data_IF_504095170771
#
_entry.id   IF_504095170771
#
_cell.length_a   1.000
_cell.length_b   1.000
_cell.length_c   1.000
_cell.angle_alpha   90.00
_cell.angle_beta   90.00
_cell.angle_gamma   90.00
#
_symmetry.space_group_name_H-M   'P 1'
#
loop_
_entity.id
_entity.type
_entity.pdbx_description
1 polymer ?
#
# COMPACT_ATOMS: atom_id res chain seq x y z
N UNK A 1 -11.72 23.46 19.46
CA UNK A 1 -10.42 23.64 18.20
C UNK A 1 -9.29 22.36 18.25
N UNK A 2 -9.50 21.36 17.21
CA UNK A 2 -8.55 20.62 17.11
C UNK A 2 -7.42 21.26 15.76
N UNK A 3 -5.98 21.55 16.51
CA UNK A 3 -4.93 21.91 15.50
C UNK A 3 -3.96 21.17 15.26
N UNK A 4 -3.51 21.07 13.85
CA UNK A 4 -2.64 19.90 13.91
C UNK A 4 -0.75 20.89 13.38
N UNK A 5 -0.52 20.92 13.86
CA UNK A 5 1.17 21.51 14.22
C UNK A 5 2.44 20.33 13.45
N UNK A 6 2.71 20.84 11.88
CA UNK A 6 3.64 20.24 11.41
C UNK A 6 4.89 21.06 11.18
N UNK A 7 6.04 20.48 12.64
CA UNK A 7 7.67 20.94 12.29
C UNK A 7 8.28 19.71 11.05
N UNK A 8 8.69 20.36 10.38
CA UNK A 8 9.49 19.74 9.26
C UNK A 8 10.87 20.23 9.00
N UNK A 9 12.09 19.48 9.68
CA UNK A 9 13.49 19.72 9.86
C UNK A 9 14.56 18.77 8.82
N UNK A 10 15.42 18.76 8.74
CA UNK A 10 16.20 18.00 8.09
C UNK A 10 16.28 16.43 8.52
N UNK A 11 16.33 16.82 9.71
CA UNK A 11 16.70 15.46 10.63
C UNK A 11 15.60 14.73 11.13
N UNK A 12 14.16 15.82 11.05
CA UNK A 12 12.81 14.89 11.68
C UNK A 12 11.90 15.34 11.59
N UNK A 13 10.59 14.89 11.09
CA UNK A 13 9.11 15.69 10.79
C UNK A 13 8.56 15.29 11.90
N UNK A 14 7.89 16.26 12.78
CA UNK A 14 7.18 15.86 14.01
C UNK A 14 5.56 16.85 13.70
N UNK A 15 4.76 15.29 13.86
CA UNK A 15 3.27 16.18 14.14
C UNK A 15 2.75 16.36 15.09
N UNK A 16 1.90 17.31 16.15
CA UNK A 16 1.42 17.40 17.22
C UNK A 16 0.15 17.05 16.46
N UNK A 17 -1.02 16.94 16.98
CA UNK A 17 -2.54 17.11 17.18
C UNK A 17 -2.75 17.49 18.66
N UNK A 18 -3.14 18.61 18.55
CA UNK A 18 -3.67 19.25 19.74
C UNK A 18 -5.01 19.75 20.00
N UNK A 19 -5.88 19.31 21.50
CA UNK A 19 -7.16 19.78 21.33
C UNK A 19 -7.12 20.94 22.53
N UNK A 20 -7.68 21.31 22.03
CA UNK A 20 -8.02 22.97 22.68
C UNK A 20 -6.91 23.69 23.92
N UNK A 21 -5.57 23.11 22.84
CA UNK A 21 -3.99 23.76 23.10
C UNK A 21 -3.54 22.78 24.13
N UNK A 22 -4.25 21.12 24.15
CA UNK A 22 -3.53 19.88 25.30
C UNK A 22 -3.33 19.64 24.12
N UNK A 23 -2.03 18.66 24.27
CA UNK A 23 -1.44 17.39 23.09
C UNK A 23 -2.05 16.24 23.58
N UNK A 24 -2.73 15.57 22.61
CA UNK A 24 -3.19 14.34 21.90
C UNK A 24 -2.45 13.45 21.92
N UNK A 25 -1.47 13.87 20.76
CA UNK A 25 -0.94 12.70 20.30
C UNK A 25 0.33 13.51 19.48
N UNK A 26 1.42 12.79 19.35
CA UNK A 26 2.94 13.00 18.96
C UNK A 26 3.43 12.24 18.14
N UNK A 27 3.54 12.44 16.80
CA UNK A 27 4.35 11.56 15.31
C UNK A 27 5.28 12.11 15.50
N UNK A 28 6.81 11.52 15.18
CA UNK A 28 8.02 11.33 14.94
C UNK A 28 8.25 10.92 14.12
N UNK A 29 9.17 10.83 12.86
CA UNK A 29 9.98 10.07 11.84
C UNK A 29 10.92 10.97 11.20
N UNK A 30 12.23 10.25 11.90
CA UNK A 30 13.21 10.35 11.75
C UNK A 30 14.01 10.44 10.15
N UNK A 31 14.51 11.08 9.38
CA UNK A 31 15.08 10.98 8.12
C UNK A 31 15.61 9.35 7.80
N UNK A 32 16.75 9.18 9.13
CA UNK A 32 17.79 8.24 9.04
C UNK A 32 17.15 6.53 9.34
N UNK A 33 15.56 7.31 9.80
CA UNK A 33 15.02 5.85 10.29
C UNK A 33 13.61 5.84 9.64
N UNK A 34 13.59 6.39 8.41
CA UNK A 34 12.43 6.61 7.79
C UNK A 34 12.37 5.02 6.85
N UNK A 35 11.10 4.29 7.60
CA UNK A 35 10.99 2.77 6.51
C UNK A 35 10.51 3.22 5.26
N UNK A 36 10.51 1.75 4.73
CA UNK A 36 10.42 1.69 3.11
C UNK A 36 9.03 0.77 3.02
N UNK A 37 8.16 0.70 3.85
CA UNK A 37 7.22 -0.20 3.71
C UNK A 37 6.16 0.63 3.45
N UNK A 38 5.33 -0.21 2.57
CA UNK A 38 4.20 0.84 1.18
C UNK A 38 5.05 0.96 -0.15
N UNK A 39 6.76 0.84 0.05
CA UNK A 39 6.71 1.02 -1.59
C UNK A 39 6.63 0.12 -2.44
N UNK A 40 6.98 0.22 -3.76
CA UNK A 40 6.75 -0.51 -4.70
C UNK A 40 7.99 -0.70 -5.31
N UNK A 41 8.69 -1.84 -5.57
CA UNK A 41 9.78 -1.64 -6.27
C UNK A 41 9.70 -3.14 -7.52
N UNK A 42 10.07 -3.18 -8.65
CA UNK A 42 10.75 -4.03 -9.43
C UNK A 42 11.69 -4.72 -9.15
N UNK A 43 11.39 -5.93 -8.53
CA UNK A 43 12.97 -6.61 -7.95
C UNK A 43 13.19 -7.50 -9.16
N UNK A 44 14.55 -8.23 -8.77
CA UNK A 44 14.73 -9.09 -9.57
C UNK A 44 14.93 -10.88 -8.55
N UNK A 45 14.46 -11.52 -8.66
CA UNK A 45 14.36 -13.21 -8.06
C UNK A 45 15.98 -13.83 -8.13
N UNK A 46 17.07 -13.09 -7.26
CA UNK A 46 18.01 -13.86 -6.62
C UNK A 46 18.09 -15.57 -6.70
N UNK A 47 17.34 -16.27 -5.80
CA UNK A 47 17.16 -17.20 -5.68
C UNK A 47 15.95 -17.93 -4.65
N UNK A 48 15.16 -19.01 -5.29
CA UNK A 48 14.10 -19.86 -4.47
C UNK A 48 14.43 -20.90 -3.85
N UNK A 49 13.71 -21.01 -2.72
CA UNK A 49 14.06 -21.63 -1.34
C UNK A 49 12.78 -22.58 -1.70
N UNK A 50 12.91 -23.89 -2.16
CA UNK A 50 11.57 -24.58 -1.86
C UNK A 50 11.25 -25.29 -0.55
N UNK A 51 12.05 -25.30 0.51
CA UNK A 51 11.98 -26.18 1.54
C UNK A 51 11.32 -24.78 2.60
N UNK A 52 11.33 -24.00 2.19
CA UNK A 52 11.20 -22.42 2.96
C UNK A 52 9.68 -22.01 2.52
N UNK A 53 9.21 -22.32 0.96
CA UNK A 53 8.21 -22.04 0.28
C UNK A 53 8.18 -20.70 -0.25
N UNK A 54 9.74 -19.93 -0.34
CA UNK A 54 10.19 -18.53 0.02
C UNK A 54 11.28 -18.11 -1.19
N UNK A 55 11.30 -16.98 -1.73
CA UNK A 55 12.55 -16.44 -2.74
C UNK A 55 13.64 -15.36 -1.57
N UNK A 56 14.20 -14.92 -2.64
CA UNK A 56 15.22 -13.98 -2.10
C UNK A 56 15.23 -12.94 -3.38
N UNK A 57 14.91 -12.01 -3.36
CA UNK A 57 14.64 -10.62 -4.42
C UNK A 57 16.19 -9.82 -3.68
N UNK A 58 16.66 -9.30 -5.07
CA UNK A 58 17.24 -8.18 -5.15
C UNK A 58 16.09 -6.74 -5.49
N UNK A 59 16.00 -5.75 -4.57
CA UNK A 59 15.01 -4.82 -4.97
C UNK A 59 16.17 -3.27 -4.78
N UNK A 60 17.41 -3.61 -4.52
CA UNK A 60 18.13 -2.10 -4.84
C UNK A 60 18.90 -1.60 -3.45
N UNK A 61 18.37 -2.98 -1.95
CA UNK A 61 18.90 -2.25 -0.97
C UNK A 61 19.70 -3.16 -0.78
N UNK A 62 20.90 -2.62 0.38
CA UNK A 62 22.03 -3.32 0.97
C UNK A 62 21.85 -4.72 0.85
N UNK A 63 20.72 -5.37 1.51
CA UNK A 63 20.07 -6.43 1.79
C UNK A 63 19.18 -7.21 1.04
N UNK A 64 19.32 -8.30 0.94
CA UNK A 64 18.31 -8.93 0.17
C UNK A 64 16.49 -9.34 0.67
N UNK A 65 15.61 -8.79 0.03
CA UNK A 65 14.57 -8.59 0.40
C UNK A 65 13.96 -10.05 0.39
N UNK A 66 13.16 -10.38 1.38
CA UNK A 66 12.48 -12.05 0.87
C UNK A 66 10.86 -12.01 0.86
N UNK A 67 10.50 -12.85 -0.31
CA UNK A 67 9.25 -13.03 -0.51
C UNK A 67 8.24 -14.22 -0.11
N UNK A 68 7.44 -14.52 0.46
CA UNK A 68 6.86 -16.21 1.01
C UNK A 68 5.25 -16.36 0.05
N UNK A 69 5.34 -17.83 -0.34
CA UNK A 69 4.32 -18.23 -1.25
C UNK A 69 3.02 -17.49 -0.89
N UNK A 70 2.71 -17.36 0.60
CA UNK A 70 1.49 -16.81 1.47
C UNK A 70 1.26 -15.32 0.43
N UNK A 71 1.94 -14.30 0.16
CA UNK A 71 2.38 -12.96 -0.53
C UNK A 71 2.10 -13.55 -1.72
N UNK A 72 2.31 -14.00 -2.67
CA UNK A 72 1.93 -14.02 -3.72
C UNK A 72 0.88 -14.68 -4.15
N UNK A 73 0.29 -13.48 -4.77
CA UNK A 73 -0.95 -13.40 -5.55
C UNK A 73 -0.98 -14.39 -6.67
N UNK A 74 -2.05 -15.23 -6.52
CA UNK A 74 -1.88 -16.88 -7.29
C UNK A 74 -3.23 -16.56 -7.76
N UNK A 75 -3.68 -16.47 -9.30
CA UNK A 75 -4.68 -16.73 -10.46
C UNK A 75 -5.17 -18.42 -10.46
N UNK A 76 -4.63 -18.96 -9.34
CA UNK A 76 -5.05 -20.49 -9.60
C UNK A 76 -6.38 -20.92 -8.88
N UNK A 77 -7.17 -21.77 -9.52
CA UNK A 77 -8.13 -22.09 -9.28
C UNK A 77 -8.64 -22.65 -7.60
N UNK A 78 -9.36 -22.27 -7.03
CA UNK A 78 -8.69 -23.00 -5.29
C UNK A 78 -8.83 -24.33 -5.33
N UNK A 79 -7.64 -24.52 -4.27
CA UNK A 79 -7.21 -26.15 -3.71
C UNK A 79 -5.93 -26.49 -4.68
N UNK A 80 -5.50 -25.72 -5.49
CA UNK A 80 -4.58 -26.34 -6.32
C UNK A 80 -3.03 -25.34 -5.66
N UNK A 81 -2.38 -24.99 -4.90
CA UNK A 81 -1.48 -24.75 -4.37
C UNK A 81 -0.03 -24.96 -4.91
N UNK A 82 -0.12 -24.26 -5.96
CA UNK A 82 1.28 -24.45 -6.27
C UNK A 82 3.22 -24.36 -5.43
N UNK A 83 3.91 -25.68 -5.90
CA UNK A 83 4.69 -25.13 -4.57
C UNK A 83 5.44 -23.48 -5.49
N UNK A 84 6.48 -22.90 -4.33
CA UNK A 84 7.18 -21.65 -5.04
C UNK A 84 7.83 -21.96 -6.17
N UNK A 85 8.47 -22.86 -6.42
CA UNK A 85 9.94 -22.95 -7.94
C UNK A 85 8.82 -23.37 -8.98
N UNK A 86 7.45 -23.42 -9.26
CA UNK A 86 6.60 -23.70 -9.93
C UNK A 86 5.73 -22.14 -10.52
N UNK A 87 6.24 -21.05 -9.62
CA UNK A 87 5.79 -19.70 -9.32
C UNK A 87 6.53 -18.75 -9.89
N UNK A 88 7.81 -19.13 -9.24
CA UNK A 88 8.78 -18.16 -9.68
C UNK A 88 10.60 -18.80 -10.20
N UNK A 89 11.12 -18.01 -11.15
CA UNK A 89 12.34 -18.45 -11.65
C UNK A 89 13.36 -17.63 -11.03
N UNK A 90 14.78 -18.14 -10.96
CA UNK A 90 15.87 -17.30 -10.97
C UNK A 90 16.04 -16.09 -11.80
N UNK A 91 16.65 -15.03 -11.68
CA UNK A 91 16.37 -14.07 -12.44
C UNK A 91 15.32 -13.36 -12.97
N UNK A 92 14.23 -13.83 -12.59
CA UNK A 92 12.75 -13.53 -12.85
C UNK A 92 12.59 -12.39 -12.34
N UNK A 93 12.28 -11.05 -13.17
CA UNK A 93 11.89 -9.75 -12.55
C UNK A 93 10.44 -9.86 -12.43
N UNK A 94 10.11 -9.38 -11.05
CA UNK A 94 8.71 -9.26 -10.56
C UNK A 94 8.56 -7.84 -9.40
N UNK A 95 7.39 -7.04 -9.70
CA UNK A 95 6.71 -6.20 -9.04
C UNK A 95 6.04 -6.60 -7.59
N UNK A 96 7.00 -6.05 -6.79
CA UNK A 96 6.63 -6.23 -5.18
C UNK A 96 6.54 -5.11 -4.36
N UNK A 97 5.58 -5.02 -3.46
CA UNK A 97 5.58 -4.13 -2.37
C UNK A 97 6.24 -4.35 -1.19
N UNK A 98 7.08 -3.66 -0.33
CA UNK A 98 7.20 -3.89 0.96
C UNK A 98 6.26 -3.69 1.87
N UNK A 99 6.21 -5.00 2.29
CA UNK A 99 5.05 -5.27 3.58
C UNK A 99 5.37 -4.79 5.17
N UNK A 100 6.67 -5.32 4.84
CA UNK A 100 7.57 -5.42 6.19
C UNK A 100 8.96 -4.67 6.46
N UNK A 101 9.47 -3.55 7.03
CA UNK A 101 10.74 -2.87 6.95
C UNK A 101 11.40 -4.33 7.09
N UNK A 102 12.84 -4.05 6.91
CA UNK A 102 14.24 -4.64 7.14
C UNK A 102 14.55 -4.36 8.92
N UNK A 103 14.53 -5.77 9.56
CA UNK A 103 14.78 -6.07 10.98
C UNK A 103 16.13 -6.65 11.33
N UNK A 104 16.78 -6.49 11.82
CA UNK A 104 18.71 -6.88 11.99
C UNK A 104 19.09 -7.26 11.02
N UNK A 105 19.54 -8.27 11.01
CA UNK A 105 20.48 -8.79 9.66
C UNK A 105 19.05 -9.50 8.12
N UNK A 106 17.67 -9.44 8.62
CA UNK A 106 16.67 -9.76 7.78
C UNK A 106 16.75 -8.62 6.91
N UNK A 107 16.19 -8.53 5.55
CA UNK A 107 16.00 -7.85 4.82
C UNK A 107 14.50 -7.44 5.07
N UNK A 108 13.98 -7.05 3.93
CA UNK A 108 12.46 -6.11 4.32
C UNK A 108 11.39 -7.72 3.56
N UNK A 109 9.95 -7.58 4.52
CA UNK A 109 9.40 -8.63 3.90
C UNK A 109 8.50 -8.11 2.71
N UNK A 110 8.03 -8.84 1.62
CA UNK A 110 7.43 -8.31 -0.06
C UNK A 110 6.03 -9.27 0.24
N UNK A 111 5.77 -8.63 -0.72
CA UNK A 111 4.17 -9.27 -1.52
C UNK A 111 3.86 -8.37 -2.64
N UNK A 112 3.63 -9.62 -3.37
CA UNK A 112 3.08 -9.27 -4.93
C UNK A 112 1.93 -8.02 -5.02
N UNK A 113 1.02 -8.43 -4.14
CA UNK A 113 -0.46 -7.54 -3.49
C UNK A 113 -0.20 -6.23 -3.60
N UNK A 114 -0.22 -5.73 -4.65
CA UNK A 114 -0.21 -3.80 -4.33
C UNK A 114 -1.41 -3.10 -4.32
N UNK A 115 -0.98 -2.75 -3.12
CA UNK A 115 -1.91 -1.77 -2.61
C UNK A 115 -1.32 -0.73 -2.30
N UNK A 116 -2.60 0.17 -2.73
CA UNK A 116 -2.20 2.01 -3.12
C UNK A 116 -3.23 2.97 -2.09
N UNK A 117 -3.06 3.76 -0.95
CA UNK A 117 -3.87 4.49 -0.27
C UNK A 117 -4.09 5.64 -0.43
N UNK A 118 -5.40 5.84 -0.87
CA UNK A 118 -6.35 7.20 -0.60
C UNK A 118 -6.66 7.55 0.05
N UNK A 119 -7.39 8.62 0.09
CA UNK A 119 -7.77 9.20 1.62
C UNK A 119 -9.05 8.32 2.31
N UNK A 120 -10.19 8.04 1.55
CA UNK A 120 -11.19 7.58 1.56
C UNK A 120 -11.12 5.17 0.98
N UNK A 121 -10.50 5.71 0.20
CA UNK A 121 -10.25 4.20 -0.44
C UNK A 121 -8.88 3.54 -0.46
N UNK A 122 -8.66 2.18 -0.51
CA UNK A 122 -7.81 1.84 -1.06
C UNK A 122 -7.91 0.98 -1.80
N UNK A 123 -7.38 1.71 -3.48
CA UNK A 123 -6.92 0.82 -4.33
C UNK A 123 -5.51 -0.57 -4.10
N UNK A 124 -6.88 -2.05 -4.86
CA UNK A 124 -5.79 -3.14 -5.38
C UNK A 124 -6.18 -3.55 -6.91
N UNK A 125 -4.80 -3.33 -7.53
CA UNK A 125 -5.19 -3.20 -8.52
C UNK A 125 -5.13 -4.78 -9.45
N UNK A 126 -4.50 -5.46 -8.20
CA UNK A 126 -4.83 -7.22 -8.41
C UNK A 126 -5.91 -7.73 -7.98
N UNK A 127 -6.71 -7.55 -7.80
CA UNK A 127 -7.91 -8.09 -6.96
C UNK A 127 -9.65 -7.08 -7.03
N UNK A 128 -10.06 -7.59 -7.85
CA UNK A 128 -11.25 -7.08 -7.96
C UNK A 128 -12.39 -6.78 -7.03
N UNK A 129 -12.37 -7.51 -5.80
CA UNK A 129 -12.75 -6.96 -4.63
C UNK A 129 -13.35 -5.90 -3.97
N UNK A 130 -14.53 -5.50 -3.71
CA UNK A 130 -14.53 -4.27 -3.06
C UNK A 130 -15.09 -4.55 -1.23
N UNK A 131 -13.83 -4.44 -0.38
CA UNK A 131 -14.12 -4.73 0.33
C UNK A 131 -14.38 -3.09 1.83
N UNK A 132 -14.75 -3.49 3.02
CA UNK A 132 -14.74 -2.02 3.90
C UNK A 132 -14.44 -2.24 5.31
N UNK A 133 -13.62 -1.25 5.81
CA UNK A 133 -12.70 -1.51 6.95
C UNK A 133 -14.04 -1.93 7.94
N UNK A 134 -12.83 -3.25 8.70
CA UNK A 134 -14.03 -3.98 9.80
C UNK A 134 -14.18 -3.09 10.77
N UNK A 135 -13.53 -1.63 11.17
CA UNK A 135 -13.70 -0.81 12.19
C UNK A 135 -14.90 0.17 11.88
N UNK A 136 -15.56 -0.17 10.66
CA UNK A 136 -17.38 0.04 10.47
C UNK A 136 -18.40 -1.00 11.16
N UNK A 137 -18.70 -0.71 12.22
CA UNK A 137 -19.29 -1.51 12.67
C UNK A 137 -20.74 -1.86 12.67
N UNK A 138 -21.29 -0.85 11.72
CA UNK A 138 -22.76 -0.62 11.64
C UNK A 138 -22.72 -1.36 10.05
N UNK A 139 -23.46 -2.64 9.98
CA UNK A 139 -23.50 -3.42 8.62
C UNK A 139 -24.56 -2.62 7.90
N UNK A 140 -25.33 -2.01 8.21
CA UNK A 140 -26.25 -0.83 7.24
C UNK A 140 -25.35 0.21 6.21
N UNK A 141 -24.76 1.01 7.02
CA UNK A 141 -23.80 1.67 6.53
C UNK A 141 -22.31 0.94 5.97
N UNK A 142 -22.00 -0.01 6.02
CA UNK A 142 -20.84 -0.88 5.43
C UNK A 142 -21.36 -1.39 4.06
N UNK A 143 -22.77 -1.50 3.87
CA UNK A 143 -23.55 -1.87 2.58
C UNK A 143 -23.66 -0.92 1.78
N UNK A 144 -24.10 0.30 2.39
CA UNK A 144 -24.41 1.47 1.84
C UNK A 144 -22.96 1.88 1.04
N UNK A 145 -22.28 2.16 1.83
CA UNK A 145 -20.90 2.72 1.15
C UNK A 145 -20.38 1.18 -0.06
N UNK A 146 -20.68 0.10 0.44
CA UNK A 146 -20.37 -0.97 -0.90
C UNK A 146 -21.09 -0.38 -1.91
N UNK A 147 -22.01 -0.34 -1.84
CA UNK A 147 -23.63 -0.21 -3.14
C UNK A 147 -22.85 1.15 -3.82
N UNK A 148 -22.54 2.15 -3.10
CA UNK A 148 -22.12 3.61 -3.56
C UNK A 148 -20.45 3.25 -4.44
N UNK A 149 -19.48 2.83 -3.52
CA UNK A 149 -18.26 2.28 -4.39
C UNK A 149 -18.69 1.39 -5.58
N UNK A 150 -19.69 0.54 -5.66
CA UNK A 150 -19.87 -0.34 -6.68
C UNK A 150 -20.14 0.05 -7.70
N UNK A 151 -21.43 0.82 -7.46
CA UNK A 151 -21.84 2.30 -8.35
C UNK A 151 -20.49 2.94 -9.35
N UNK A 152 -20.28 3.68 -8.08
CA UNK A 152 -19.47 5.03 -9.20
C UNK A 152 -18.15 4.11 -9.81
N UNK A 153 -17.37 2.49 -9.39
CA UNK A 153 -16.67 1.73 -9.98
C UNK A 153 -16.61 2.16 -11.77
N UNK A 154 -15.76 2.70 -12.39
CA UNK A 154 -16.44 2.43 -13.99
C UNK A 154 -15.83 0.64 -14.22
N UNK A 155 -16.73 0.52 -15.09
CA UNK A 155 -16.85 -0.82 -15.48
C UNK A 155 -15.75 -1.36 -16.75
N UNK A 156 -14.67 -0.64 -16.67
CA UNK A 156 -13.44 -0.18 -17.23
C UNK A 156 -12.50 -0.61 -15.93
N UNK A 157 -12.39 -0.39 -14.76
CA UNK A 157 -11.69 -1.29 -14.23
C UNK A 157 -11.98 -2.59 -13.52
N UNK A 158 -10.76 -3.10 -13.72
CA UNK A 158 -10.55 -4.53 -13.17
C UNK A 158 -10.05 -4.42 -11.77
N UNK A 159 -9.50 -3.41 -10.84
CA UNK A 159 -9.25 -3.64 -9.55
C UNK A 159 -10.52 -3.20 -8.69
N UNK A 160 -10.24 -3.29 -7.38
CA UNK A 160 -11.05 -3.56 -6.41
C UNK A 160 -10.35 -2.20 -5.39
N UNK A 161 -11.25 -2.24 -4.04
CA UNK A 161 -11.30 -0.86 -3.61
C UNK A 161 -11.58 -1.73 -1.85
N UNK A 162 -11.05 -1.15 -1.08
CA UNK A 162 -11.12 -1.29 0.64
C UNK A 162 -11.12 0.08 0.87
N UNK A 163 -12.87 0.36 1.64
CA UNK A 163 -12.99 1.14 2.23
C UNK A 163 -12.52 1.60 3.56
N UNK A 164 -11.96 3.12 3.73
CA UNK A 164 -11.43 3.15 5.20
C UNK A 164 -12.00 3.90 5.83
N UNK A 165 -12.27 3.72 7.24
CA UNK A 165 -12.68 4.25 8.19
C UNK A 165 -13.11 5.60 8.21
N UNK A 166 -11.99 6.17 8.03
CA UNK A 166 -12.16 8.41 6.86
C UNK A 166 -13.99 8.24 6.34
N UNK A 167 -14.64 7.22 5.75
CA UNK A 167 -15.51 7.03 5.11
C UNK A 167 -16.62 7.20 5.62
N UNK A 168 -16.70 6.96 6.73
CA UNK A 168 -17.55 6.46 7.55
C UNK A 168 -18.54 7.59 7.31
N UNK A 169 -18.43 8.44 8.34
CA UNK A 169 -19.00 9.64 8.60
C UNK A 169 -19.40 11.26 7.54
N UNK A 170 -18.65 10.67 6.46
CA UNK A 170 -18.70 12.01 5.41
C UNK A 170 -18.49 11.81 3.86
N UNK A 171 -18.41 10.06 3.22
CA UNK A 171 -18.20 10.03 2.14
C UNK A 171 -19.09 10.80 1.19
N UNK A 172 -18.99 11.52 0.57
CA UNK A 172 -19.72 11.96 -0.92
C UNK A 172 -19.58 10.92 -1.79
N UNK A 173 -20.06 11.03 -2.87
CA UNK A 173 -19.90 10.38 -4.10
C UNK A 173 -19.06 10.88 -5.14
N UNK A 174 -19.00 12.15 -5.20
CA UNK A 174 -16.82 13.32 -5.06
C UNK A 174 -16.11 12.88 -4.73
N UNK A 175 -16.01 12.41 -3.40
CA UNK A 175 -14.99 12.72 -3.05
C UNK A 175 -14.25 11.02 -2.93
N UNK A 176 -15.43 10.09 -3.19
CA UNK A 176 -14.79 8.50 -3.91
C UNK A 176 -14.29 8.60 -5.19
N UNK A 177 -14.96 9.62 -6.24
CA UNK A 177 -14.58 9.76 -7.60
C UNK A 177 -12.70 10.46 -7.78
N UNK A 178 -12.84 11.62 -6.93
CA UNK A 178 -11.44 12.00 -6.75
C UNK A 178 -10.52 10.90 -6.32
N UNK A 179 -10.84 10.00 -5.58
CA UNK A 179 -9.77 9.32 -4.68
C UNK A 179 -9.78 8.02 -6.00
N UNK A 180 -11.10 7.56 -6.15
CA UNK A 180 -10.73 6.82 -7.51
C UNK A 180 -9.65 7.40 -8.80
N UNK A 181 -9.81 8.51 -8.78
CA UNK A 181 -8.97 9.30 -10.24
C UNK A 181 -7.61 9.36 -9.91
N UNK A 182 -7.34 9.78 -8.79
CA UNK A 182 -6.14 9.69 -8.11
C UNK A 182 -5.24 8.67 -8.12
N UNK A 183 -6.02 7.15 -7.74
CA UNK A 183 -5.36 6.34 -7.43
C UNK A 183 -5.15 5.64 -9.08
N UNK A 184 -6.18 6.08 -9.39
CA UNK A 184 -5.67 5.80 -11.00
C UNK A 184 -4.68 5.88 -11.80
N UNK A 185 -4.40 7.45 -12.10
CA UNK A 185 -3.26 8.19 -12.07
C UNK A 185 -2.24 7.30 -11.70
N UNK A 186 -2.37 7.29 -10.24
CA UNK A 186 -0.41 6.81 -9.67
C UNK A 186 -0.41 5.43 -10.18
N UNK A 187 -1.55 4.32 -10.01
CA UNK A 187 -1.08 3.27 -10.62
C UNK A 187 -0.51 3.05 -11.86
N UNK A 188 -1.46 3.52 -12.62
CA UNK A 188 -0.89 4.48 -14.18
C UNK A 188 0.71 5.04 -14.61
N UNK A 189 1.03 5.51 -13.40
CA UNK A 189 2.70 5.79 -13.30
C UNK A 189 3.25 5.25 -12.50
N UNK A 190 2.94 3.72 -11.75
CA UNK A 190 3.43 2.39 -11.55
C UNK A 190 3.74 1.36 -12.84
N UNK A 191 2.83 1.48 -13.49
CA UNK A 191 2.85 0.55 -14.50
C UNK A 191 4.04 1.07 -15.68
N UNK A 192 3.56 2.52 -15.78
CA UNK A 192 4.37 2.91 -16.87
C UNK A 192 6.35 2.80 -16.60
N UNK A 193 6.41 3.31 -15.19
CA UNK A 193 8.23 3.06 -14.53
C UNK A 193 8.52 1.78 -14.63
N UNK A 194 7.44 0.41 -14.42
CA UNK A 194 8.09 -0.76 -14.72
C UNK A 194 8.09 -1.44 -15.76
N UNK A 195 7.83 -0.85 -17.16
CA UNK A 195 7.71 -0.93 -18.02
C UNK A 195 9.08 -0.45 -19.13
N UNK A 196 9.46 0.27 -18.39
CA UNK A 196 10.64 1.54 -19.21
C UNK A 196 11.85 1.50 -18.29
N UNK A 197 11.45 1.07 -16.99
CA UNK A 197 12.87 0.90 -16.29
C UNK A 197 13.43 -0.45 -15.71
N UNK A 198 14.78 -0.83 -16.02
CA UNK A 198 15.52 -2.02 -15.82
C UNK A 198 15.31 -2.51 -14.20
N UNK A 199 15.26 -3.86 -13.55
CA UNK A 199 15.15 -4.06 -12.51
C UNK A 199 16.80 -4.17 -11.94
N UNK A 200 17.31 -4.22 -10.78
CA UNK A 200 16.53 -3.53 -9.27
C UNK A 200 15.83 -2.16 -9.66
N UNK A 201 14.73 -1.57 -9.19
CA UNK A 201 14.56 -0.51 -9.41
C UNK A 201 13.08 0.05 -8.48
N UNK A 202 13.27 1.53 -8.35
CA UNK A 202 11.90 1.59 -7.42
C UNK A 202 10.82 2.37 -7.93
N UNK A 203 9.89 1.82 -7.86
CA UNK A 203 8.64 2.50 -8.77
C UNK A 203 7.62 3.37 -8.29
N UNK A 204 7.61 3.22 -7.02
CA UNK A 204 6.36 4.10 -6.08
C UNK A 204 7.67 4.46 -4.85
N UNK A 205 7.24 5.52 -4.11
CA UNK A 205 7.72 5.73 -2.41
C UNK A 205 6.80 6.17 -2.03
N UNK A 206 6.39 5.53 -0.71
CA UNK A 206 4.59 5.68 -0.04
C UNK A 206 5.15 7.58 0.18
N UNK A 207 4.37 7.65 0.85
CA UNK A 207 3.70 8.84 1.56
C UNK A 207 4.72 9.75 3.34
N UNK A 208 5.54 10.87 2.97
CA UNK A 208 5.89 11.04 4.47
C UNK A 208 5.00 10.95 5.43
N UNK A 209 5.67 11.21 6.89
CA UNK A 209 5.21 11.34 7.46
C UNK A 209 3.57 12.35 8.07
N UNK A 210 4.41 13.91 7.20
CA UNK A 210 3.92 15.00 6.98
C UNK A 210 2.66 14.87 5.70
N UNK A 211 3.25 14.57 4.66
CA UNK A 211 1.92 14.22 3.36
C UNK A 211 0.90 12.66 4.43
N UNK A 212 1.25 11.86 4.81
CA UNK A 212 0.29 10.88 5.70
C UNK A 212 -0.75 11.32 6.09
N UNK A 213 0.00 12.56 7.24
CA UNK A 213 -1.38 13.65 8.06
C UNK A 213 -1.96 14.18 7.62
N UNK A 214 -1.75 15.14 6.38
CA UNK A 214 -2.22 15.57 5.21
C UNK A 214 -3.64 15.14 5.01
N UNK A 215 -3.21 13.69 4.13
CA UNK A 215 -3.92 12.86 3.63
C UNK A 215 -5.55 12.77 4.52
N UNK A 216 -4.83 11.94 5.67
CA UNK A 216 -5.76 11.06 6.19
C UNK A 216 -6.47 12.10 7.81
N UNK A 217 -5.84 13.15 7.87
CA UNK A 217 -6.68 14.14 9.42
C UNK A 217 -7.68 15.65 8.09
N UNK A 218 -6.53 16.16 7.42
CA UNK A 218 -7.01 17.96 6.84
C UNK A 218 -8.46 17.26 6.30
N UNK A 219 -9.28 17.87 6.87
CA UNK A 219 -10.87 17.82 6.21
C UNK A 219 -11.25 19.22 5.55
N UNK A 220 -10.86 18.85 4.11
CA UNK A 220 -11.47 20.42 3.54
C UNK A 220 -12.99 20.33 3.10
#
# INVERSE_FOLDING_TARGET
>A
MQEILINCSPRETRVALLEQGVLEDLHIERAAERGIVGNVYMGRVLRVLPGMQSAFLDIGLERSAFLHIIDIEQHAPEGQAKPIEKILAEGQNLMVQVAKDPIGTKGARLTTTISLAGRKLVYLPGDSHIGVSQRIEEEARREQLREQVTRLRPATEKGGYIIRTCAEQSAQDCEFLRDMEYLGRLWKEIKDKAVHRAAPCLLYEDLSLAQRVLRDMVQT
#
